data_IF_943653546713
#
_entry.id   IF_943653546713
#
_cell.length_a   1.000
_cell.length_b   1.000
_cell.length_c   1.000
_cell.angle_alpha   90.00
_cell.angle_beta   90.00
_cell.angle_gamma   90.00
#
_symmetry.space_group_name_H-M   'P 1'
#
loop_
_entity.id
_entity.type
_entity.pdbx_description
1 polymer ?
#
# COMPACT_ATOMS: atom_id res chain seq x y z
N UNK A 1 43.59 -3.00 -16.54
CA UNK A 1 41.92 -2.49 -17.30
C UNK A 1 41.24 -2.49 -16.49
N UNK A 2 41.20 -1.19 -15.05
CA UNK A 2 40.14 -1.28 -14.11
C UNK A 2 40.17 0.06 -13.33
N UNK A 3 39.72 0.92 -14.80
CA UNK A 3 39.75 2.71 -14.23
C UNK A 3 38.34 2.92 -14.49
N UNK A 4 37.37 2.11 -14.91
CA UNK A 4 36.07 2.41 -15.79
C UNK A 4 34.65 2.10 -14.83
N UNK A 5 34.63 1.24 -14.14
CA UNK A 5 33.42 1.51 -13.34
C UNK A 5 32.65 2.41 -12.55
N UNK A 6 34.27 3.62 -11.80
CA UNK A 6 33.65 4.17 -10.97
C UNK A 6 33.25 5.60 -11.12
N UNK A 7 33.24 6.14 -12.03
CA UNK A 7 33.29 7.12 -13.56
C UNK A 7 32.03 7.28 -14.38
N UNK A 8 31.36 5.83 -14.06
CA UNK A 8 30.01 5.68 -15.16
C UNK A 8 28.59 6.23 -13.92
N UNK A 9 28.37 5.63 -12.58
CA UNK A 9 27.28 6.07 -11.94
C UNK A 9 27.21 7.68 -11.81
N UNK A 10 28.25 8.30 -11.68
CA UNK A 10 27.41 10.21 -12.15
C UNK A 10 27.14 10.35 -13.69
N UNK A 11 27.99 9.92 -14.30
CA UNK A 11 27.22 10.19 -15.98
C UNK A 11 25.67 9.61 -15.78
N UNK A 12 25.45 8.21 -15.27
CA UNK A 12 23.86 7.92 -15.60
C UNK A 12 23.16 8.66 -14.51
N UNK A 13 23.65 9.27 -13.39
CA UNK A 13 22.77 10.09 -12.96
C UNK A 13 22.64 11.36 -13.79
N UNK A 14 23.75 12.49 -13.90
CA UNK A 14 23.27 13.35 -14.88
C UNK A 14 22.34 12.83 -15.74
N UNK A 15 22.78 12.20 -16.37
CA UNK A 15 21.91 11.67 -18.16
C UNK A 15 19.81 11.53 -17.45
N UNK A 16 19.80 10.59 -16.85
CA UNK A 16 18.45 11.09 -15.66
C UNK A 16 17.95 12.02 -15.58
N UNK A 17 18.68 12.81 -14.43
CA UNK A 17 18.52 13.92 -14.28
C UNK A 17 17.90 14.83 -15.39
N UNK A 18 18.69 14.94 -16.51
CA UNK A 18 18.53 15.38 -17.74
C UNK A 18 17.06 14.77 -18.17
N UNK A 19 16.56 13.81 -18.22
CA UNK A 19 15.45 13.67 -18.87
C UNK A 19 14.95 13.84 -17.58
N UNK A 20 14.52 13.64 -16.46
CA UNK A 20 13.58 14.43 -15.55
C UNK A 20 13.50 15.97 -15.99
N UNK A 21 14.44 16.92 -16.07
CA UNK A 21 14.03 18.05 -16.36
C UNK A 21 13.35 18.25 -17.73
N UNK A 22 13.23 17.39 -18.64
CA UNK A 22 13.43 17.86 -19.70
C UNK A 22 11.56 17.42 -19.89
N UNK A 23 10.97 16.24 -19.22
CA UNK A 23 10.17 15.82 -18.90
C UNK A 23 8.88 16.81 -17.84
N UNK A 24 9.50 17.05 -16.93
CA UNK A 24 8.71 17.20 -15.83
C UNK A 24 7.86 18.16 -16.27
N UNK A 25 8.04 19.61 -16.79
CA UNK A 25 7.50 20.68 -17.34
C UNK A 25 6.13 20.53 -17.84
N UNK A 26 6.19 19.38 -19.10
CA UNK A 26 5.17 18.75 -19.52
C UNK A 26 4.60 17.90 -19.11
N UNK A 27 4.85 17.14 -18.43
CA UNK A 27 4.19 16.18 -17.23
C UNK A 27 3.48 16.87 -15.99
N UNK A 28 3.82 17.77 -15.67
CA UNK A 28 3.13 18.86 -14.96
C UNK A 28 2.29 19.41 -15.55
N UNK A 29 1.92 19.92 -16.63
CA UNK A 29 1.02 20.34 -17.46
C UNK A 29 0.24 19.98 -18.15
N UNK A 30 0.59 18.48 -18.44
CA UNK A 30 -0.46 16.94 -18.26
C UNK A 30 -1.43 16.72 -17.17
N UNK A 31 -0.87 16.93 -16.42
CA UNK A 31 -1.36 16.65 -14.77
C UNK A 31 -1.44 14.89 -14.83
N UNK A 32 -2.16 14.74 -13.45
CA UNK A 32 -2.79 13.13 -13.80
C UNK A 32 -3.96 12.49 -13.74
N UNK A 33 -4.80 13.87 -13.89
CA UNK A 33 -6.97 13.46 -14.02
C UNK A 33 -7.19 13.62 -15.48
N UNK A 34 -8.08 12.86 -15.69
CA UNK A 34 -8.51 13.08 -16.96
C UNK A 34 -9.17 14.19 -17.29
N UNK A 35 -8.98 15.05 -18.37
CA UNK A 35 -9.85 16.59 -19.01
C UNK A 35 -10.70 15.94 -19.70
N UNK A 36 -12.13 16.31 -19.50
CA UNK A 36 -13.10 16.32 -20.24
C UNK A 36 -12.73 16.97 -21.66
N UNK A 37 -13.19 16.43 -22.77
CA UNK A 37 -12.96 17.03 -24.21
C UNK A 37 -11.43 16.47 -24.45
N UNK A 38 -11.08 16.02 -23.69
CA UNK A 38 -9.38 16.44 -24.20
C UNK A 38 -9.00 14.83 -25.52
N UNK A 39 -8.04 14.81 -26.50
CA UNK A 39 -7.84 14.02 -26.92
C UNK A 39 -7.35 12.67 -26.43
N UNK A 40 -7.56 11.70 -27.32
CA UNK A 40 -7.15 10.06 -27.16
C UNK A 40 -5.36 10.15 -27.17
N UNK A 41 -4.85 10.60 -27.88
CA UNK A 41 -3.48 11.29 -27.75
C UNK A 41 -3.27 11.49 -26.60
N UNK A 42 -3.47 12.57 -26.02
CA UNK A 42 -3.30 13.56 -25.07
C UNK A 42 -3.01 12.30 -23.63
N UNK A 43 -4.11 12.04 -23.56
CA UNK A 43 -4.60 11.27 -22.33
C UNK A 43 -3.42 9.50 -22.52
N UNK A 44 -3.28 9.41 -23.56
CA UNK A 44 -2.37 8.42 -23.58
C UNK A 44 -0.61 9.11 -23.25
N UNK A 45 -0.62 10.22 -23.45
CA UNK A 45 0.61 11.04 -23.37
C UNK A 45 1.26 11.27 -21.78
N UNK A 46 0.23 11.48 -21.22
CA UNK A 46 0.05 11.12 -19.72
C UNK A 46 0.66 10.04 -18.66
N UNK A 47 -0.19 9.28 -19.70
CA UNK A 47 0.87 8.03 -18.49
C UNK A 47 1.94 7.61 -19.55
N UNK A 48 2.67 8.11 -20.74
CA UNK A 48 3.75 8.01 -21.22
C UNK A 48 5.05 8.46 -20.25
N UNK A 49 4.33 10.23 -19.78
CA UNK A 49 5.22 10.59 -18.94
C UNK A 49 5.49 10.49 -17.59
N UNK A 50 4.05 9.98 -16.97
CA UNK A 50 4.25 9.31 -15.61
C UNK A 50 5.41 8.16 -15.91
N UNK A 51 5.25 7.31 -16.61
CA UNK A 51 5.78 6.49 -16.96
C UNK A 51 7.56 6.49 -17.24
N UNK A 52 7.88 7.40 -18.25
CA UNK A 52 9.28 7.67 -18.29
C UNK A 52 9.64 8.60 -17.07
N UNK A 53 8.80 9.25 -16.21
CA UNK A 53 9.15 9.80 -15.09
C UNK A 53 10.03 9.04 -13.82
N UNK A 54 9.03 8.24 -13.74
CA UNK A 54 8.96 6.76 -13.03
C UNK A 54 10.73 6.04 -13.33
N UNK A 55 11.05 5.64 -14.46
CA UNK A 55 11.69 5.20 -15.31
C UNK A 55 13.31 5.78 -14.76
N UNK A 56 13.08 6.85 -14.86
CA UNK A 56 14.48 7.45 -14.67
C UNK A 56 14.53 7.88 -13.14
N UNK A 57 13.46 7.50 -12.02
CA UNK A 57 13.53 7.59 -10.87
C UNK A 57 13.23 9.12 -10.15
N UNK A 58 12.19 9.70 -10.85
CA UNK A 58 11.61 10.65 -9.83
C UNK A 58 10.83 10.72 -9.14
N UNK A 59 11.36 10.94 -7.57
CA UNK A 59 10.27 10.40 -6.50
C UNK A 59 9.12 10.85 -6.50
N UNK A 60 8.97 12.47 -6.12
CA UNK A 60 7.56 12.79 -6.59
C UNK A 60 6.51 11.60 -7.29
N UNK A 61 6.65 11.35 -8.41
CA UNK A 61 5.96 10.52 -9.19
C UNK A 61 5.98 9.19 -9.05
N UNK A 62 7.05 8.74 -8.57
CA UNK A 62 6.46 7.38 -8.07
C UNK A 62 5.91 7.79 -6.29
N UNK A 63 5.92 8.14 -5.53
CA UNK A 63 5.04 8.56 -4.50
C UNK A 63 3.46 8.65 -4.75
N UNK A 64 3.38 9.62 -5.97
CA UNK A 64 1.95 9.58 -6.16
C UNK A 64 1.37 8.40 -6.91
N UNK A 65 2.53 7.63 -7.83
CA UNK A 65 1.99 6.18 -8.37
C UNK A 65 1.38 5.16 -6.96
N UNK A 66 2.58 5.54 -6.23
CA UNK A 66 1.80 4.33 -5.31
C UNK A 66 0.96 4.72 -4.50
N UNK A 67 0.45 6.25 -4.05
CA UNK A 67 -0.70 6.59 -3.07
C UNK A 67 -1.91 6.52 -4.11
N UNK A 68 -1.74 6.82 -5.27
CA UNK A 68 -2.82 6.04 -6.50
C UNK A 68 -3.53 4.90 -6.35
N UNK A 69 -2.07 3.96 -6.40
CA UNK A 69 -2.54 2.28 -6.59
C UNK A 69 -2.89 2.00 -5.06
N UNK A 70 -2.57 2.60 -4.07
CA UNK A 70 -3.03 2.32 -2.72
C UNK A 70 -4.53 2.92 -2.46
N UNK A 71 -5.15 4.34 -3.18
CA UNK A 71 -6.08 4.14 -3.51
C UNK A 71 -7.39 3.23 -3.62
N UNK A 72 -6.73 2.97 -5.31
CA UNK A 72 -7.35 1.69 -5.59
C UNK A 72 -7.72 0.43 -4.90
N UNK A 73 -6.81 0.12 -4.07
CA UNK A 73 -7.37 -1.47 -3.26
C UNK A 73 -8.07 -0.95 -2.68
N UNK A 74 -7.79 0.46 -1.80
CA UNK A 74 -8.58 0.88 -0.34
C UNK A 74 -10.06 0.64 -1.27
N UNK A 75 -10.69 1.30 -2.20
CA UNK A 75 -11.82 1.27 -2.49
C UNK A 75 -12.20 -0.28 -3.11
N UNK A 76 -11.34 -0.97 -3.68
CA UNK A 76 -12.08 -2.17 -3.91
C UNK A 76 -12.39 -3.02 -2.21
N UNK A 77 -11.28 -2.89 -1.57
CA UNK A 77 -11.90 -3.06 -0.01
C UNK A 77 -12.74 -2.58 0.75
N UNK A 78 -13.08 -1.68 0.64
CA UNK A 78 -14.11 -0.84 0.98
C UNK A 78 -15.75 -1.72 0.60
N UNK A 79 -15.45 -2.09 -0.97
CA UNK A 79 -16.65 -2.82 -1.53
C UNK A 79 -16.78 -3.92 -1.01
N UNK A 80 -15.76 -4.42 -0.88
CA UNK A 80 -15.64 -5.96 -0.20
C UNK A 80 -16.74 -6.51 0.71
N UNK A 81 -17.28 -7.71 0.76
CA UNK A 81 -18.03 -8.08 2.00
C UNK A 81 -17.84 -9.60 2.19
N UNK A 82 -18.87 -10.44 3.10
CA UNK A 82 -18.74 -11.43 3.28
C UNK A 82 -20.10 -12.03 1.86
N UNK A 83 -20.96 -11.60 1.48
CA UNK A 83 -21.66 -11.82 0.26
C UNK A 83 -21.05 -11.02 -1.15
N UNK A 84 -19.74 -10.42 -1.26
CA UNK A 84 -19.50 -10.33 -2.68
C UNK A 84 -17.79 -10.05 -1.94
N UNK A 85 -17.05 -11.07 -2.49
CA UNK A 85 -15.73 -11.73 -1.85
C UNK A 85 -15.02 -11.15 -2.88
N UNK A 86 -15.33 -10.80 -4.26
CA UNK A 86 -14.32 -10.70 -5.18
C UNK A 86 -13.51 -9.56 -4.84
N UNK A 87 -13.54 -8.04 -3.99
CA UNK A 87 -12.19 -7.69 -4.14
C UNK A 87 -11.13 -8.34 -3.05
N UNK A 88 -11.54 -8.76 -1.98
CA UNK A 88 -10.76 -9.54 -1.12
C UNK A 88 -9.71 -10.53 -1.66
N UNK A 89 -10.41 -11.81 -2.60
CA UNK A 89 -10.42 -12.56 -3.35
C UNK A 89 -9.16 -12.15 -4.16
N UNK A 90 -9.69 -10.87 -4.83
CA UNK A 90 -8.74 -10.81 -5.98
C UNK A 90 -7.12 -10.43 -5.19
N UNK A 91 -7.01 -9.37 -4.42
CA UNK A 91 -6.20 -8.91 -3.49
C UNK A 91 -4.92 -10.12 -2.69
N UNK A 92 -5.60 -11.24 -2.24
CA UNK A 92 -5.04 -11.35 -2.05
C UNK A 92 -4.95 -13.00 -2.94
N UNK A 93 -5.18 -12.93 -4.01
CA UNK A 93 -4.21 -13.57 -4.99
C UNK A 93 -3.13 -12.70 -5.77
N UNK A 94 -3.34 -10.88 -5.71
CA UNK A 94 -2.49 -10.67 -6.64
C UNK A 94 -1.27 -10.33 -5.21
N UNK A 95 -1.54 -10.39 -3.57
CA UNK A 95 -0.34 -10.94 -2.73
C UNK A 95 0.30 -11.83 -3.21
N UNK A 96 -0.65 -13.16 -3.29
CA UNK A 96 0.46 -14.37 -3.27
C UNK A 96 1.32 -14.42 -4.61
N UNK A 97 0.73 -13.64 -5.76
CA UNK A 97 1.27 -13.72 -7.20
C UNK A 97 2.39 -12.47 -7.42
N UNK A 98 2.53 -11.85 -6.17
CA UNK A 98 3.07 -10.50 -6.55
C UNK A 98 5.16 -11.11 -6.65
N UNK A 99 5.59 -10.54 -7.42
CA UNK A 99 6.87 -11.09 -7.74
C UNK A 99 7.62 -9.79 -6.21
N UNK A 100 7.94 -8.48 -5.78
CA UNK A 100 8.02 -7.93 -5.55
C UNK A 100 7.77 -7.46 -3.95
N UNK A 101 8.62 -7.28 -2.91
CA UNK A 101 8.37 -7.14 -1.43
C UNK A 101 7.38 -5.87 -1.24
N UNK A 102 7.69 -5.42 -1.90
CA UNK A 102 6.68 -3.39 -1.81
C UNK A 102 5.71 -3.87 -2.59
N UNK A 103 5.26 -4.57 -3.61
CA UNK A 103 4.23 -4.82 -3.95
C UNK A 103 3.41 -5.80 -3.03
N UNK A 104 3.64 -6.40 -2.40
CA UNK A 104 3.29 -7.20 -0.76
C UNK A 104 2.58 -6.26 0.22
N UNK A 105 3.44 -5.60 0.35
CA UNK A 105 3.21 -4.32 1.12
C UNK A 105 2.16 -3.37 0.95
N UNK A 106 2.13 -3.49 -0.41
CA UNK A 106 0.97 -1.85 -1.23
C UNK A 106 -0.23 -2.97 -0.67
N UNK A 107 -0.36 -4.14 -1.11
CA UNK A 107 -1.96 -5.04 -0.85
C UNK A 107 -1.91 -5.39 0.68
N UNK A 108 -1.04 -5.35 1.83
CA UNK A 108 -1.45 -5.85 2.82
C UNK A 108 -1.91 -4.78 3.64
N UNK A 109 -1.01 -3.58 3.31
CA UNK A 109 -1.32 -2.34 3.79
C UNK A 109 -2.99 -1.61 3.71
N UNK A 110 -3.86 -2.11 2.56
CA UNK A 110 -4.91 -2.16 2.29
C UNK A 110 -6.20 -3.14 2.44
N UNK A 111 -5.58 -4.25 3.17
CA UNK A 111 -6.39 -5.37 3.47
C UNK A 111 -7.33 -5.19 4.87
N UNK A 112 -7.06 -4.52 5.23
CA UNK A 112 -7.99 -4.06 6.84
C UNK A 112 -8.65 -2.88 6.66
N UNK A 113 -8.95 -2.60 5.27
CA UNK A 113 -9.58 -1.17 5.52
C UNK A 113 -11.19 -1.60 4.97
N UNK A 114 -11.75 -2.96 4.75
CA UNK A 114 -13.17 -3.52 4.64
C UNK A 114 -13.36 -3.16 6.11
N UNK A 115 -14.86 -2.41 5.72
CA UNK A 115 -15.93 -2.28 6.95
C UNK A 115 -16.83 -3.51 7.46
N UNK A 116 -16.88 -4.77 6.28
CA UNK A 116 -16.98 -6.25 6.94
C UNK A 116 -16.31 -6.62 8.37
N UNK A 117 -17.07 -6.95 8.93
CA UNK A 117 -16.34 -7.20 10.50
C UNK A 117 -16.03 -8.68 10.33
N UNK A 118 -16.33 -9.32 8.81
CA UNK A 118 -16.00 -10.85 9.41
C UNK A 118 -14.53 -11.27 8.77
N UNK A 119 -15.01 -10.15 7.17
CA UNK A 119 -13.90 -10.26 6.82
C UNK A 119 -12.26 -9.53 7.19
N UNK A 120 -12.56 -8.44 8.04
CA UNK A 120 -11.78 -7.98 8.77
C UNK A 120 -11.32 -8.89 9.81
N UNK A 121 -11.73 -9.44 10.50
CA UNK A 121 -11.29 -11.28 11.53
C UNK A 121 -10.54 -11.66 10.28
N UNK A 122 -11.35 -12.61 9.41
CA UNK A 122 -10.23 -13.14 8.08
C UNK A 122 -8.87 -12.61 8.17
N UNK A 123 -8.91 -11.36 7.55
CA UNK A 123 -7.83 -10.75 7.18
C UNK A 123 -6.64 -10.57 8.37
N UNK A 124 -7.21 -10.36 9.90
CA UNK A 124 -6.22 -10.37 10.96
C UNK A 124 -5.91 -11.47 11.07
N UNK A 125 -6.73 -12.60 11.16
CA UNK A 125 -6.18 -14.10 11.20
C UNK A 125 -5.13 -14.38 10.01
N UNK A 126 -5.25 -14.09 8.77
CA UNK A 126 -4.54 -14.20 7.67
C UNK A 126 -2.80 -13.22 7.85
N UNK A 127 -2.66 -12.01 8.78
CA UNK A 127 -1.83 -11.32 9.19
C UNK A 127 -0.99 -12.36 10.04
N UNK A 128 -1.25 -13.60 10.78
CA UNK A 128 -0.36 -14.40 11.42
C UNK A 128 -0.34 -15.64 11.10
N UNK A 129 -1.04 -16.02 9.96
CA UNK A 129 -0.62 -17.13 9.07
C UNK A 129 0.75 -17.24 8.37
N UNK A 130 1.19 -18.47 8.22
CA UNK A 130 2.63 -18.63 7.73
C UNK A 130 2.51 -18.23 6.46
N UNK A 131 1.80 -17.73 5.40
CA UNK A 131 1.51 -16.96 4.25
C UNK A 131 2.44 -15.78 4.04
N UNK A 132 2.46 -15.20 5.52
CA UNK A 132 2.33 -13.78 5.83
C UNK A 132 3.99 -13.71 6.56
N UNK A 133 4.66 -13.17 6.06
CA UNK A 133 6.34 -12.89 6.65
C UNK A 133 6.76 -12.20 8.04
N UNK A 134 7.08 -12.71 9.51
CA UNK A 134 6.59 -12.30 10.57
C UNK A 134 7.24 -10.55 10.75
N UNK A 135 7.71 -10.43 9.58
CA UNK A 135 7.99 -7.94 9.63
C UNK A 135 7.11 -7.84 8.78
N UNK A 136 6.34 -8.66 8.12
CA UNK A 136 5.44 -7.57 7.11
C UNK A 136 4.30 -7.71 7.82
N UNK A 137 3.56 -8.61 8.59
CA UNK A 137 2.49 -8.86 9.45
C UNK A 137 1.86 -7.34 9.79
N UNK A 138 3.03 -6.50 10.03
CA UNK A 138 2.36 -5.12 10.90
C UNK A 138 1.74 -4.53 9.76
N UNK A 139 1.68 -4.42 8.53
CA UNK A 139 1.26 -3.63 7.31
C UNK A 139 -0.02 -3.90 7.51
N UNK A 140 -0.84 -5.04 8.03
CA UNK A 140 -2.03 -5.24 8.22
C UNK A 140 -2.91 -4.24 8.80
N UNK A 141 -2.28 -4.08 9.84
CA UNK A 141 -2.72 -3.16 10.97
C UNK A 141 -2.78 -1.24 10.05
N UNK A 142 -2.53 -1.23 8.64
CA UNK A 142 -2.47 0.68 9.35
C UNK A 142 -3.14 1.19 8.78
N UNK A 143 -4.51 0.15 8.09
CA UNK A 143 -5.52 0.89 7.48
C UNK A 143 -7.03 -0.49 8.03
N UNK A 144 -6.94 0.04 9.80
CA UNK A 144 -8.18 -1.01 10.28
C UNK A 144 -9.44 -0.25 9.77
N UNK A 145 -10.32 -0.97 9.50
CA UNK A 145 -11.59 0.03 9.31
C UNK A 145 -12.04 0.67 10.96
N UNK A 146 -12.98 1.67 10.69
CA UNK A 146 -13.51 2.12 11.90
C UNK A 146 -14.45 1.37 12.12
N UNK A 147 -15.43 0.63 11.56
CA UNK A 147 -16.31 -0.41 11.65
C UNK A 147 -15.93 -1.53 12.57
N UNK A 148 -14.64 -1.98 12.14
CA UNK A 148 -14.46 -3.01 12.77
C UNK A 148 -13.52 -3.05 13.98
N UNK A 149 -13.55 -1.74 14.57
CA UNK A 149 -12.88 -1.41 15.97
C UNK A 149 -13.16 -2.54 16.71
N UNK A 150 -13.84 -3.01 17.34
CA UNK A 150 -14.47 -4.02 18.38
C UNK A 150 -13.61 -5.40 17.58
N UNK A 151 -13.92 -5.33 16.33
CA UNK A 151 -13.40 -6.86 15.88
C UNK A 151 -11.76 -7.20 16.23
N UNK A 152 -11.15 -6.32 15.71
CA UNK A 152 -9.42 -6.01 16.12
C UNK A 152 -9.32 -5.83 17.44
N UNK A 153 -10.31 -5.41 18.50
CA UNK A 153 -9.88 -5.05 20.03
C UNK A 153 -10.43 -6.37 20.60
N UNK A 154 -11.16 -7.44 20.14
CA UNK A 154 -11.58 -8.61 20.58
C UNK A 154 -10.63 -9.74 19.93
N UNK A 155 -10.36 -9.95 18.56
CA UNK A 155 -9.42 -10.25 18.22
C UNK A 155 -7.80 -10.02 18.92
N UNK A 156 -7.25 -8.76 19.38
CA UNK A 156 -5.76 -8.98 20.18
C UNK A 156 -6.01 -9.42 21.36
N UNK A 157 -7.15 -9.26 21.79
CA UNK A 157 -7.16 -9.62 23.60
C UNK A 157 -7.17 -11.49 23.66
N UNK A 158 -7.93 -12.11 22.24
CA UNK A 158 -7.53 -13.14 22.31
C UNK A 158 -6.42 -14.05 22.00
N UNK A 159 -5.43 -12.83 20.95
CA UNK A 159 -4.47 -13.36 20.27
C UNK A 159 -2.69 -12.57 21.23
N UNK A 160 -3.36 -12.26 22.18
CA UNK A 160 -2.15 -10.99 22.62
C UNK A 160 -1.51 -12.31 23.41
N UNK A 161 -0.77 -13.49 23.97
CA UNK A 161 0.39 -14.50 24.75
C UNK A 161 1.02 -14.42 23.13
N UNK A 162 0.17 -15.06 22.02
CA UNK A 162 0.86 -15.53 20.86
C UNK A 162 1.75 -14.28 20.22
N UNK A 163 0.77 -12.86 20.09
CA UNK A 163 1.66 -11.57 19.53
C UNK A 163 2.66 -11.67 20.51
N UNK A 164 3.16 -11.79 21.49
CA UNK A 164 3.75 -10.69 22.78
C UNK A 164 5.06 -12.16 22.14
N UNK A 165 4.61 -13.31 22.32
CA UNK A 165 5.38 -14.54 22.23
C UNK A 165 6.61 -14.34 21.15
N UNK A 166 5.88 -14.55 20.00
CA UNK A 166 6.36 -14.63 18.63
C UNK A 166 6.84 -13.93 18.01
N UNK A 167 6.16 -12.78 18.09
CA UNK A 167 6.30 -11.10 17.28
C UNK A 167 6.91 -10.48 17.87
N UNK A 168 7.38 -10.84 19.12
CA UNK A 168 7.89 -9.34 20.40
C UNK A 168 7.57 -8.11 20.34
N UNK A 169 8.15 -7.42 19.93
CA UNK A 169 8.27 -6.02 20.43
C UNK A 169 7.47 -4.87 19.60
N UNK A 170 7.84 -5.66 18.14
CA UNK A 170 7.69 -4.86 16.87
C UNK A 170 6.19 -5.09 16.73
N UNK A 171 5.47 -6.47 16.70
CA UNK A 171 3.90 -6.50 16.50
C UNK A 171 2.93 -5.99 17.92
N UNK A 172 3.56 -6.10 18.65
CA UNK A 172 2.41 -5.82 19.73
C UNK A 172 2.79 -3.80 20.01
N UNK A 173 4.13 -3.44 19.55
CA UNK A 173 3.95 -2.00 19.57
C UNK A 173 2.80 -1.16 18.09
N UNK A 174 3.03 -2.03 17.29
CA UNK A 174 1.87 -1.70 16.24
C UNK A 174 0.56 -1.98 16.63
N UNK A 175 0.20 -3.54 17.11
CA UNK A 175 -1.25 -3.85 17.58
C UNK A 175 -1.62 -2.41 18.96
N UNK A 176 -0.92 -1.94 19.53
CA UNK A 176 -0.91 -1.17 20.57
C UNK A 176 -1.36 0.22 19.62
N UNK A 177 -0.58 1.08 18.94
CA UNK A 177 -0.64 1.97 18.43
C UNK A 177 -1.58 2.18 17.38
N UNK A 178 -2.31 0.90 16.95
CA UNK A 178 -2.98 1.11 15.48
C UNK A 178 -4.48 0.69 15.86
N UNK A 179 -4.66 -0.24 17.04
CA UNK A 179 -5.83 -1.51 17.34
C UNK A 179 -6.63 -0.06 18.85
N UNK A 180 -5.26 0.08 19.41
CA UNK A 180 -6.00 1.00 21.01
C UNK A 180 -6.39 2.07 20.68
N UNK A 181 -5.95 3.01 19.86
CA UNK A 181 -6.60 4.38 19.52
C UNK A 181 -8.28 4.48 19.04
N UNK A 182 -8.52 3.63 18.35
CA UNK A 182 -10.07 3.31 17.25
C UNK A 182 -10.79 2.59 18.65
N UNK A 183 -10.22 2.08 19.45
CA UNK A 183 -11.01 1.36 20.94
C UNK A 183 -11.37 2.47 21.78
N UNK A 184 -9.93 3.27 22.25
CA UNK A 184 -10.30 4.56 22.84
C UNK A 184 -11.07 5.69 22.59
N UNK A 185 -11.16 6.06 21.56
CA UNK A 185 -12.16 6.90 20.93
C UNK A 185 -13.11 6.39 20.99
N UNK A 186 -13.72 5.44 21.16
CA UNK A 186 -15.22 4.83 21.11
C UNK A 186 -15.91 5.22 22.72
N UNK A 187 -14.97 5.45 23.64
CA UNK A 187 -15.02 5.43 25.08
C UNK A 187 -15.61 6.61 25.16
N UNK A 188 -14.81 7.90 24.71
CA UNK A 188 -15.46 9.05 24.78
C UNK A 188 -16.13 9.58 24.28
N UNK A 189 -17.30 9.16 23.24
CA UNK A 189 -18.23 9.37 22.18
C UNK A 189 -19.37 8.55 22.67
N UNK A 190 -19.63 8.27 24.36
CA UNK A 190 -20.58 7.27 24.37
C UNK A 190 -20.65 8.28 26.10
#
# INVERSE_FOLDING_TARGET
>A
MEIASDAIPAVVNELKQFFIDLLLFSAEKSGWESISGESHLNALLRGEFSLALATFGHNKTHKEAIQRFQAAFIVVMLNASTTDRNGIESLLKLYREADTVQEKELVLRCLASCPDPNILLEVLNFMLSDEVRDQDSIYVLFMISSEGREVAWRWLKENWDLIFAKYGAMLTYYCITKILPLYSLFLYIM
#
